data_IF_734198448856
#
_entry.id   IF_734198448856
#
_cell.length_a   1.000
_cell.length_b   1.000
_cell.length_c   1.000
_cell.angle_alpha   90.00
_cell.angle_beta   90.00
_cell.angle_gamma   90.00
#
_symmetry.space_group_name_H-M   'P 1'
#
loop_
_entity.id
_entity.type
_entity.pdbx_description
1 polymer ?
#
# COMPACT_ATOMS: atom_id res chain seq x y z
N UNK A 1 -5.79 -5.62 -11.61
CA UNK A 1 -5.41 -5.36 -9.91
C UNK A 1 -4.30 -4.79 -9.55
N UNK A 2 -3.03 -4.17 -10.34
CA UNK A 2 -1.66 -3.62 -10.22
C UNK A 2 -2.44 -2.25 -9.60
N UNK A 3 -3.32 -1.77 -9.55
CA UNK A 3 -3.95 -0.44 -9.55
C UNK A 3 -4.97 -0.09 -8.24
N UNK A 4 -5.57 -1.15 -7.91
CA UNK A 4 -6.34 -0.75 -6.76
C UNK A 4 -5.87 -0.70 -5.59
N UNK A 5 -4.88 -1.64 -5.35
CA UNK A 5 -3.96 -1.59 -3.69
C UNK A 5 -2.77 -0.93 -3.62
N UNK A 6 -1.73 -0.77 -4.83
CA UNK A 6 -0.96 0.15 -4.57
C UNK A 6 -1.42 1.39 -4.86
N UNK A 7 -1.92 1.57 -5.19
CA UNK A 7 -2.45 3.80 -5.51
C UNK A 7 -2.66 4.10 -3.97
N UNK A 8 -3.50 3.17 -3.04
CA UNK A 8 -3.92 4.07 -1.73
C UNK A 8 -2.40 3.99 -0.95
N UNK A 9 -1.69 2.68 -1.09
CA UNK A 9 0.05 2.77 -0.17
C UNK A 9 0.13 3.70 -0.84
N UNK A 10 0.43 4.11 -2.08
CA UNK A 10 1.21 5.23 -2.49
C UNK A 10 0.52 6.55 -1.86
N UNK A 11 -0.52 6.74 -1.61
CA UNK A 11 -0.83 7.77 -1.27
C UNK A 11 -0.52 8.07 0.17
N UNK A 12 -0.57 7.16 0.96
CA UNK A 12 -0.09 6.83 2.31
C UNK A 12 1.33 7.07 2.32
N UNK A 13 2.13 6.56 1.58
CA UNK A 13 3.75 7.20 1.87
C UNK A 13 3.87 8.49 1.51
N UNK A 14 3.24 8.91 0.78
CA UNK A 14 3.25 10.36 -0.10
C UNK A 14 2.89 11.18 0.77
N UNK A 15 1.53 11.11 1.51
CA UNK A 15 1.01 12.04 2.79
C UNK A 15 1.81 11.42 3.67
N UNK A 16 2.30 10.30 4.65
CA UNK A 16 3.34 10.24 5.76
C UNK A 16 4.34 11.17 5.55
N UNK A 17 5.17 11.64 4.23
CA UNK A 17 6.00 12.73 3.99
C UNK A 17 6.06 14.18 4.47
N UNK A 18 4.58 14.31 3.48
CA UNK A 18 4.06 15.86 3.79
C UNK A 18 3.54 16.15 5.47
N UNK A 19 3.40 15.01 6.21
CA UNK A 19 2.95 14.92 7.47
C UNK A 19 4.90 15.16 8.53
N UNK A 20 5.64 14.55 8.11
CA UNK A 20 6.72 14.29 8.96
C UNK A 20 7.35 15.81 8.44
N UNK A 21 7.23 16.39 7.08
CA UNK A 21 7.28 18.19 6.88
C UNK A 21 7.18 18.90 7.63
N UNK A 22 5.52 18.96 7.72
CA UNK A 22 4.74 19.71 8.17
C UNK A 22 5.29 19.65 10.10
N UNK A 23 5.14 18.98 10.83
CA UNK A 23 5.76 18.49 11.90
C UNK A 23 6.85 18.87 12.48
N UNK A 24 7.92 18.42 11.59
CA UNK A 24 9.74 18.59 12.21
C UNK A 24 10.24 18.96 11.11
N UNK A 25 9.67 19.45 9.60
CA UNK A 25 10.66 19.91 8.61
C UNK A 25 11.17 18.70 8.22
N UNK A 26 12.35 18.89 7.42
CA UNK A 26 13.31 17.51 6.62
C UNK A 26 14.04 16.48 7.49
N UNK A 27 14.18 17.21 8.91
CA UNK A 27 14.78 16.27 9.63
C UNK A 27 14.17 15.01 9.84
N UNK A 28 12.72 14.61 10.53
CA UNK A 28 11.71 13.42 10.20
C UNK A 28 11.69 12.74 9.07
N UNK A 29 11.93 13.19 7.53
CA UNK A 29 11.89 12.85 6.67
C UNK A 29 13.23 12.01 6.46
N UNK A 30 14.57 13.02 6.64
CA UNK A 30 15.95 12.16 6.55
C UNK A 30 15.88 11.15 7.50
N UNK A 31 15.01 11.44 8.77
CA UNK A 31 15.21 9.64 9.75
C UNK A 31 14.80 8.81 9.20
N UNK A 32 13.01 9.12 8.69
CA UNK A 32 12.79 8.46 7.72
C UNK A 32 13.35 7.23 6.53
N UNK A 33 14.02 7.98 5.68
CA UNK A 33 14.80 8.15 4.96
C UNK A 33 15.95 6.72 5.16
N UNK A 34 16.75 7.48 6.45
CA UNK A 34 17.83 7.08 6.97
C UNK A 34 17.59 5.65 7.46
N UNK A 35 15.92 5.66 8.19
CA UNK A 35 15.81 3.51 8.57
C UNK A 35 15.32 3.25 7.43
N UNK A 36 14.89 3.51 6.76
CA UNK A 36 15.04 2.12 5.09
C UNK A 36 16.14 1.98 4.71
N UNK A 37 17.00 2.63 4.59
CA UNK A 37 18.40 2.27 4.10
C UNK A 37 19.14 1.15 5.69
N UNK A 38 19.04 1.37 6.55
CA UNK A 38 19.58 0.92 7.53
C UNK A 38 18.37 -0.69 7.73
N UNK A 39 17.58 -0.93 6.97
CA UNK A 39 17.15 -2.43 7.16
C UNK A 39 17.74 -3.23 6.78
N UNK A 40 18.13 -4.00 7.37
CA UNK A 40 18.86 -5.74 7.34
C UNK A 40 18.81 -6.25 6.21
N UNK A 41 20.18 -7.01 5.92
CA UNK A 41 20.31 -7.37 4.27
C UNK A 41 19.71 -8.68 4.83
N UNK A 42 18.35 -9.10 3.75
CA UNK A 42 17.72 -10.45 3.67
C UNK A 42 17.67 -10.60 2.43
N UNK A 43 17.38 -12.27 2.07
CA UNK A 43 17.60 -12.31 0.92
C UNK A 43 16.46 -12.31 0.53
N UNK A 44 14.97 -12.46 1.25
CA UNK A 44 13.51 -11.90 0.55
C UNK A 44 13.53 -10.89 1.15
N UNK A 45 14.12 -9.63 1.56
CA UNK A 45 14.03 -8.23 1.69
C UNK A 45 14.59 -7.25 0.41
N UNK A 46 13.43 -6.36 -0.06
CA UNK A 46 14.76 -5.50 -1.48
C UNK A 46 15.43 -4.62 -0.51
N UNK A 47 16.59 -4.07 -0.41
CA UNK A 47 17.69 -2.70 -0.38
C UNK A 47 16.62 -1.78 -0.88
N UNK A 48 16.05 -0.76 -0.27
CA UNK A 48 16.09 0.52 -0.80
C UNK A 48 17.53 1.34 -0.97
N UNK A 49 18.84 1.94 -1.15
CA UNK A 49 19.73 2.31 -0.89
C UNK A 49 19.74 3.80 -1.12
N UNK A 50 18.69 4.48 -2.64
CA UNK A 50 18.46 5.15 -2.22
C UNK A 50 17.18 6.34 -1.75
N UNK A 51 16.96 5.73 -0.08
CA UNK A 51 15.74 6.19 0.49
C UNK A 51 14.14 5.91 -0.33
N UNK A 52 13.36 6.95 0.41
CA UNK A 52 12.10 7.06 -0.46
C UNK A 52 12.15 7.77 -1.74
N UNK A 53 13.22 8.14 -1.87
CA UNK A 53 13.30 8.91 -3.58
C UNK A 53 13.47 8.07 -4.68
N UNK A 54 14.27 6.84 -4.12
CA UNK A 54 13.97 6.09 -5.29
C UNK A 54 12.98 5.02 -5.62
N UNK A 55 11.67 5.59 -4.44
CA UNK A 55 10.40 4.83 -4.28
C UNK A 55 9.46 5.75 -5.63
N UNK A 56 10.04 6.76 -6.35
CA UNK A 56 9.00 7.23 -7.17
C UNK A 56 8.61 6.55 -8.57
N UNK A 57 9.42 5.14 -8.52
CA UNK A 57 9.30 4.68 -9.85
C UNK A 57 8.93 2.99 -9.53
N UNK A 58 8.16 2.80 -8.49
CA UNK A 58 7.56 1.23 -8.08
C UNK A 58 6.82 0.78 -8.74
N UNK A 59 7.56 -0.66 -9.40
CA UNK A 59 6.63 -1.85 -9.58
C UNK A 59 6.37 -2.52 -8.66
N UNK A 60 4.99 -2.80 -8.79
CA UNK A 60 4.43 -3.42 -7.81
C UNK A 60 4.76 -4.44 -7.16
N UNK A 61 6.22 -5.44 -7.52
CA UNK A 61 6.74 -6.56 -6.28
C UNK A 61 7.94 -5.39 -5.14
N UNK A 62 7.88 -4.03 -6.08
CA UNK A 62 9.06 -3.28 -5.15
C UNK A 62 7.64 -2.44 -4.09
N UNK A 63 6.61 -2.37 -4.13
CA UNK A 63 5.77 -2.07 -3.28
C UNK A 63 5.84 -3.30 -2.11
N UNK A 64 5.63 -4.39 -2.46
CA UNK A 64 5.25 -5.53 -1.66
C UNK A 64 6.58 -5.68 -1.08
N UNK A 65 7.62 -5.77 -1.38
CA UNK A 65 8.77 -5.07 -0.48
C UNK A 65 8.90 -3.88 0.57
N UNK A 66 8.19 -2.96 -0.10
CA UNK A 66 8.00 -1.89 1.09
C UNK A 66 7.17 -1.89 2.08
N UNK A 67 5.89 -2.57 2.03
CA UNK A 67 5.47 -2.59 2.81
C UNK A 67 5.51 -4.10 4.01
N UNK A 68 6.47 -4.67 3.58
CA UNK A 68 7.34 -5.59 4.62
C UNK A 68 7.84 -4.63 5.80
N UNK A 69 8.63 -3.48 5.50
CA UNK A 69 9.76 -2.81 6.39
C UNK A 69 9.18 -1.67 7.12
N UNK A 70 8.21 -1.31 6.11
CA UNK A 70 7.06 -0.04 6.03
C UNK A 70 7.17 0.32 8.01
N UNK A 71 6.41 -0.59 8.33
CA UNK A 71 5.82 -0.44 9.87
C UNK A 71 7.14 -0.28 10.84
N UNK A 72 8.29 -0.98 10.36
CA UNK A 72 9.61 -0.93 11.08
C UNK A 72 10.52 0.59 10.77
N UNK A 73 9.91 1.39 9.90
CA UNK A 73 10.03 2.76 9.49
C UNK A 73 9.55 3.65 10.44
N UNK A 74 8.54 3.58 10.50
CA UNK A 74 7.43 4.95 10.99
C UNK A 74 7.60 4.64 11.98
N UNK A 75 7.88 2.80 12.84
CA UNK A 75 7.71 3.10 14.06
C UNK A 75 8.65 4.03 15.40
N UNK A 76 7.71 5.05 16.01
CA UNK A 76 8.04 6.08 17.03
C UNK A 76 8.98 6.93 16.62
N UNK A 77 8.29 7.27 14.77
CA UNK A 77 8.30 8.43 13.96
C UNK A 77 8.17 9.87 14.17
N UNK A 78 6.67 9.83 14.60
CA UNK A 78 5.83 10.96 14.99
C UNK A 78 4.64 10.46 15.91
N UNK A 79 3.96 9.42 16.22
CA UNK A 79 3.18 8.60 17.12
C UNK A 79 2.57 7.78 16.67
N UNK A 80 2.07 7.25 17.67
CA UNK A 80 1.40 5.56 17.60
C UNK A 80 0.09 5.52 16.20
N UNK A 81 -0.24 6.26 16.07
CA UNK A 81 -1.40 6.82 15.21
C UNK A 81 -0.52 5.86 13.80
N UNK A 82 0.86 6.83 13.72
CA UNK A 82 1.29 6.63 12.02
C UNK A 82 1.59 5.26 11.97
N UNK A 83 2.56 4.46 13.12
CA UNK A 83 3.09 2.76 12.63
C UNK A 83 1.56 2.31 13.09
N UNK A 84 0.67 2.42 13.30
CA UNK A 84 -0.89 1.72 13.33
C UNK A 84 -1.64 1.93 11.97
N UNK A 85 -1.35 3.01 10.85
CA UNK A 85 -2.37 3.22 10.02
C UNK A 85 -1.59 2.23 9.14
N UNK A 86 -0.19 2.04 8.91
CA UNK A 86 0.74 0.65 8.07
C UNK A 86 0.14 -0.93 8.55
N UNK A 87 0.25 -0.80 9.93
CA UNK A 87 -0.45 -2.22 10.94
C UNK A 87 -1.16 -2.78 9.79
N UNK A 88 -2.35 -1.51 10.42
CA UNK A 88 -4.02 -2.15 9.63
C UNK A 88 -4.28 -2.31 7.86
N UNK A 89 -2.83 -1.58 7.25
CA UNK A 89 -2.65 -1.41 6.08
C UNK A 89 -2.36 -3.09 5.18
N UNK A 90 -1.56 -3.39 6.06
CA UNK A 90 -0.69 -4.79 6.04
C UNK A 90 -1.42 -6.03 6.48
N UNK A 91 -2.54 -5.43 7.27
CA UNK A 91 -4.09 -6.38 7.84
C UNK A 91 -5.10 -6.61 6.84
N UNK A 92 -5.30 -5.56 6.23
CA UNK A 92 -6.41 -5.42 5.14
C UNK A 92 -5.81 -5.97 3.92
N UNK A 93 -4.26 -5.74 3.84
CA UNK A 93 -3.46 -6.61 2.52
C UNK A 93 -3.74 -7.72 2.61
N UNK A 94 -3.48 -8.64 3.44
CA UNK A 94 -3.42 -10.37 3.96
C UNK A 94 -4.67 -10.73 3.51
N UNK A 95 -5.40 -9.89 4.88
CA UNK A 95 -7.24 -10.22 4.33
C UNK A 95 -7.57 -10.02 2.61
N UNK A 96 -7.16 -9.75 1.93
CA UNK A 96 -7.45 -9.39 0.57
C UNK A 96 -6.92 -10.80 -0.09
N UNK A 97 -5.91 -10.93 -0.17
CA UNK A 97 -5.15 -12.49 -0.77
C UNK A 97 -5.79 -13.10 -0.58
N UNK A 98 -6.48 -14.11 -0.06
CA UNK A 98 -7.33 -14.90 0.30
C UNK A 98 -8.11 -15.19 -0.94
N UNK A 99 -7.73 -16.83 -1.34
CA UNK A 99 -8.66 -17.71 -2.28
C UNK A 99 -10.05 -18.07 -2.13
N UNK A 100 -10.69 -18.09 -0.94
CA UNK A 100 -11.73 -18.11 -0.79
C UNK A 100 -12.32 -17.64 0.45
N UNK A 101 -13.08 -16.53 0.61
CA UNK A 101 -14.30 -15.74 1.60
C UNK A 101 -15.18 -16.80 2.07
N UNK A 102 -15.22 -16.95 3.43
CA UNK A 102 -17.06 -17.38 4.26
C UNK A 102 -17.25 -15.47 4.58
N UNK A 103 -18.80 -15.63 4.78
CA UNK A 103 -19.55 -14.48 5.10
C UNK A 103 -18.84 -14.21 6.73
N UNK A 104 -18.16 -14.83 7.76
CA UNK A 104 -17.32 -14.71 8.36
C UNK A 104 -16.29 -13.34 8.06
N UNK A 105 -15.25 -13.70 7.19
CA UNK A 105 -14.02 -13.73 6.66
C UNK A 105 -14.42 -12.09 5.74
N UNK A 106 -15.44 -12.10 5.12
CA UNK A 106 -16.28 -10.47 4.29
C UNK A 106 -16.44 -9.36 5.95
N UNK A 107 -17.16 -9.79 6.62
CA UNK A 107 -16.92 -9.15 7.99
C UNK A 107 -16.01 -8.74 8.51
N UNK A 108 -15.12 -9.58 9.21
CA UNK A 108 -13.98 -9.06 9.50
C UNK A 108 -13.32 -8.16 8.41
N UNK A 109 -13.13 -8.91 6.86
CA UNK A 109 -12.40 -7.58 6.12
C UNK A 109 -13.20 -6.36 5.91
N UNK A 110 -14.65 -5.98 6.07
CA UNK A 110 -15.26 -4.93 6.06
C UNK A 110 -14.85 -3.86 7.11
N UNK A 111 -14.63 -4.84 8.34
CA UNK A 111 -14.40 -4.49 9.49
C UNK A 111 -12.81 -3.69 9.82
N UNK A 112 -11.87 -4.33 9.10
CA UNK A 112 -10.60 -3.85 8.99
C UNK A 112 -10.46 -2.82 7.80
N UNK A 113 -11.31 -2.54 6.85
CA UNK A 113 -11.33 -1.52 5.85
C UNK A 113 -11.98 -0.21 6.72
N UNK A 114 -12.86 -0.34 7.33
CA UNK A 114 -13.53 0.96 7.97
C UNK A 114 -12.25 1.48 9.55
N UNK A 115 -11.90 0.47 9.93
CA UNK A 115 -10.82 0.96 10.88
C UNK A 115 -9.23 1.42 10.32
N UNK A 116 -9.39 0.77 9.04
CA UNK A 116 -8.00 1.89 8.65
C UNK A 116 -8.29 2.97 7.77
N UNK A 117 -9.48 2.79 7.05
CA UNK A 117 -10.02 4.16 6.28
C UNK A 117 -10.11 5.51 7.55
N UNK A 118 -10.72 5.19 8.47
CA UNK A 118 -11.03 6.04 9.47
C UNK A 118 -9.34 6.69 10.14
N UNK A 119 -8.65 5.78 10.47
CA UNK A 119 -7.16 6.47 10.79
C UNK A 119 -6.57 6.62 9.47
N UNK A 120 -6.69 6.26 8.44
CA UNK A 120 -6.19 7.22 7.65
C UNK A 120 -6.68 8.82 6.94
N UNK A 121 -8.02 8.35 7.30
CA UNK A 121 -8.52 9.78 6.85
C UNK A 121 -8.22 10.97 8.28
N UNK A 122 -8.26 10.42 9.31
CA UNK A 122 -8.34 11.46 10.41
C UNK A 122 -6.44 11.77 10.47
N UNK A 123 -5.52 11.08 9.85
CA UNK A 123 -4.32 11.32 10.38
C UNK A 123 -3.81 12.33 8.36
N UNK A 124 -4.33 11.89 7.67
CA UNK A 124 -3.89 12.32 6.33
C UNK A 124 -5.14 13.57 5.54
N UNK A 125 -6.04 13.68 6.52
CA UNK A 125 -7.02 14.50 6.23
C UNK A 125 -6.73 16.06 5.60
N UNK A 126 -5.86 16.65 5.85
CA UNK A 126 -5.67 17.72 5.73
C UNK A 126 -4.71 17.94 4.04
N UNK A 127 -4.04 16.88 3.74
CA UNK A 127 -3.36 16.28 2.79
C UNK A 127 -3.77 16.48 1.35
N UNK A 128 -5.16 15.76 1.93
CA UNK A 128 -5.93 15.50 0.31
C UNK A 128 -6.51 16.97 -0.06
N UNK A 129 -6.33 17.52 -1.30
CA UNK A 129 -6.81 18.32 -1.91
C UNK A 129 -8.04 18.17 -2.26
N UNK A 130 -8.63 17.59 -2.41
CA UNK A 130 -10.22 16.59 -2.94
C UNK A 130 -10.98 16.52 -2.10
N UNK A 131 -11.34 16.78 -0.70
CA UNK A 131 -12.30 16.12 0.35
C UNK A 131 -12.27 14.66 0.37
N UNK A 132 -10.53 13.89 0.25
CA UNK A 132 -11.05 12.51 -0.30
C UNK A 132 -11.39 11.74 -1.23
N UNK A 133 -11.93 12.60 -1.87
CA UNK A 133 -12.38 11.98 -3.58
C UNK A 133 -11.11 11.27 -4.60
N UNK A 134 -11.11 10.27 -3.43
CA UNK A 134 -10.29 8.86 -3.85
C UNK A 134 -10.97 7.70 -4.48
N UNK A 135 -10.99 7.89 -6.11
CA UNK A 135 -12.22 6.66 -6.44
C UNK A 135 -11.65 5.31 -5.55
N UNK A 136 -10.34 5.12 -5.34
CA UNK A 136 -9.87 3.79 -4.82
C UNK A 136 -10.46 3.66 -3.59
N UNK A 137 -9.79 4.39 -2.48
CA UNK A 137 -10.59 4.35 -1.66
C UNK A 137 -12.44 4.38 -1.36
N UNK A 138 -13.20 5.25 -2.15
CA UNK A 138 -14.30 4.97 -2.13
C UNK A 138 -14.48 3.36 -2.46
N UNK A 139 -14.15 2.80 -3.72
CA UNK A 139 -14.22 1.62 -3.87
C UNK A 139 -13.86 0.29 -2.89
N UNK A 140 -12.93 0.52 -2.51
CA UNK A 140 -12.66 0.29 -0.94
C UNK A 140 -13.48 -0.31 0.31
N UNK A 141 -13.94 1.01 0.38
CA UNK A 141 -14.95 1.49 1.59
C UNK A 141 -16.08 0.49 1.54
N UNK A 142 -16.98 0.48 0.05
CA UNK A 142 -17.85 0.88 -0.28
C UNK A 142 -18.21 -0.84 -1.36
N UNK A 143 -17.50 -0.69 -2.00
CA UNK A 143 -17.44 -1.96 -3.27
C UNK A 143 -17.05 -3.23 -3.01
N UNK A 144 -15.97 -3.14 -2.52
CA UNK A 144 -15.01 -4.56 -2.15
C UNK A 144 -15.38 -5.46 -1.74
N UNK A 145 -16.33 -5.38 -0.60
CA UNK A 145 -16.56 -6.40 -0.11
C UNK A 145 -17.80 -6.89 -1.00
N UNK A 146 -18.89 -6.48 -1.77
CA UNK A 146 -20.24 -6.96 -2.64
C UNK A 146 -19.58 -7.17 -3.84
N UNK A 147 -18.27 -6.81 -4.43
CA UNK A 147 -17.26 -7.24 -5.74
C UNK A 147 -16.87 -8.77 -5.37
N UNK A 148 -16.98 -8.86 -3.89
CA UNK A 148 -16.12 -10.43 -3.46
C UNK A 148 -17.25 -11.29 -3.80
N UNK A 149 -18.31 -10.61 -3.10
CA UNK A 149 -19.39 -12.05 -3.31
C UNK A 149 -20.05 -12.23 -4.73
N UNK A 150 -20.01 -11.25 -5.76
CA UNK A 150 -19.95 -11.56 -6.64
C UNK A 150 -19.41 -12.30 -7.38
N UNK A 151 -18.25 -11.62 -7.36
CA UNK A 151 -17.05 -12.60 -8.45
C UNK A 151 -15.96 -13.22 -7.99
N UNK A 152 -16.20 -13.58 -6.76
CA UNK A 152 -15.65 -14.33 -5.94
C UNK A 152 -14.19 -13.59 -5.71
N UNK A 153 -13.08 -14.30 -4.96
CA UNK A 153 -12.16 -13.44 -4.84
C UNK A 153 -11.41 -12.67 -5.54
N UNK A 154 -10.52 -11.43 -4.70
CA UNK A 154 -10.02 -10.47 -5.84
C UNK A 154 -8.77 -10.77 -6.63
N UNK A 155 -7.91 -11.95 -6.48
CA UNK A 155 -7.92 -12.87 -7.18
C UNK A 155 -8.16 -13.24 -8.22
N UNK A 156 -8.81 -13.35 -8.43
CA UNK A 156 -9.70 -14.07 -9.45
C UNK A 156 -10.32 -13.71 -10.77
N UNK A 157 -10.14 -11.87 -10.56
CA UNK A 157 -10.47 -10.84 -11.79
C UNK A 157 -9.42 -9.66 -11.68
N UNK A 158 -8.52 -10.05 -11.39
CA UNK A 158 -7.36 -8.96 -11.53
C UNK A 158 -6.63 -9.35 -13.02
N UNK A 159 -5.99 -8.16 -13.83
CA UNK A 159 -5.54 -7.94 -14.69
C UNK A 159 -3.73 -8.72 -14.79
N UNK A 160 -3.36 -8.97 -13.09
CA UNK A 160 -2.52 -9.41 -13.36
C UNK A 160 -1.74 -10.69 -14.03
N UNK A 161 -2.47 -11.42 -13.57
CA UNK A 161 -1.80 -12.57 -15.28
C UNK A 161 -1.83 -12.08 -16.46
N UNK A 162 -3.13 -11.57 -17.07
CA UNK A 162 -2.85 -10.60 -18.26
C UNK A 162 -1.43 -10.11 -18.57
N UNK A 163 -1.26 -8.87 -17.84
CA UNK A 163 0.05 -8.21 -17.62
C UNK A 163 1.21 -8.65 -17.83
N UNK A 164 1.31 -9.51 -17.02
CA UNK A 164 2.55 -11.06 -16.71
C UNK A 164 2.73 -11.54 -17.93
N UNK A 165 1.17 -11.88 -18.84
CA UNK A 165 1.55 -12.80 -19.73
C UNK A 165 1.92 -11.94 -21.34
N UNK A 166 1.07 -10.62 -21.25
CA UNK A 166 1.62 -9.42 -22.00
C UNK A 166 3.04 -9.65 -22.26
N UNK A 167 4.08 -9.12 -20.95
CA UNK A 167 5.07 -8.85 -20.28
C UNK A 167 5.94 -9.77 -21.34
N UNK A 168 5.52 -10.85 -20.97
CA UNK A 168 6.53 -12.42 -21.61
C UNK A 168 6.10 -12.40 -22.86
N UNK A 169 5.23 -12.60 -23.42
CA UNK A 169 4.72 -12.81 -24.72
C UNK A 169 5.04 -11.98 -26.06
N UNK A 170 4.93 -10.52 -25.74
CA UNK A 170 4.82 -9.34 -26.63
C UNK A 170 5.93 -8.67 -26.49
N UNK A 171 5.75 -8.33 -24.83
CA UNK A 171 7.17 -6.82 -24.32
C UNK A 171 8.65 -7.45 -24.72
N UNK A 172 8.56 -8.83 -23.97
CA UNK A 172 10.10 -9.23 -23.51
C UNK A 172 10.62 -9.28 -25.64
N UNK A 173 9.66 -10.53 -26.38
CA UNK A 173 10.51 -10.66 -27.37
C UNK A 173 10.22 -9.14 -28.63
N UNK A 174 9.14 -8.29 -28.48
CA UNK A 174 9.30 -6.91 -28.89
C UNK A 174 11.28 -6.13 -29.32
N UNK A 175 11.31 -6.89 -27.84
CA UNK A 175 12.66 -5.70 -27.51
C UNK A 175 13.76 -6.14 -27.99
N UNK A 176 14.13 -7.88 -27.57
CA UNK A 176 14.72 -8.26 -28.81
C UNK A 176 14.91 -8.21 -30.27
N UNK A 177 14.14 -7.74 -30.80
CA UNK A 177 14.08 -7.69 -32.29
C UNK A 177 14.60 -6.30 -32.88
#
# INVERSE_FOLDING_TARGET
MHHLDLGLYRYQIEFTKKLLFEAEGRSLVDKMNRRITLIPRHSELKIFSGGLQSIALLTADNYRNIMKVMVFVVDDLLNKDLSEVYVKWNEMYLLSRQETFKESDLKNFQEAIEKWANLFIKLFGQFSNSDFKLPKLHSWVHHIVDTIREFGAINGYTTETYEALHKTYVKIPYRLS
#
